data_IF_157693254056
#
_entry.id   IF_157693254056
#
_cell.length_a   1.000
_cell.length_b   1.000
_cell.length_c   1.000
_cell.angle_alpha   90.00
_cell.angle_beta   90.00
_cell.angle_gamma   90.00
#
_symmetry.space_group_name_H-M   'P 1'
#
loop_
_entity.id
_entity.type
_entity.pdbx_description
1 polymer ?
#
# COMPACT_ATOMS: atom_id res chain seq x y z
N UNK A 1 -6.40 10.52 -12.53
CA UNK A 1 -5.68 10.13 -11.03
C UNK A 1 -4.83 9.05 -11.56
N UNK A 2 -3.54 9.45 -11.57
CA UNK A 2 -2.22 8.94 -12.14
C UNK A 2 -1.29 8.39 -10.89
N UNK A 3 -2.21 7.61 -10.14
CA UNK A 3 -1.37 7.12 -8.66
C UNK A 3 -1.14 5.43 -9.04
N UNK A 4 -1.97 4.96 -9.66
CA UNK A 4 -1.68 3.46 -9.94
C UNK A 4 -0.54 3.24 -10.43
N UNK A 5 0.97 3.32 -10.14
CA UNK A 5 1.96 2.39 -10.76
C UNK A 5 1.45 0.52 -11.17
N UNK A 6 1.38 0.60 -12.25
CA UNK A 6 1.32 -0.85 -12.49
C UNK A 6 2.08 -1.64 -11.90
N UNK A 7 1.18 -2.83 -11.18
CA UNK A 7 2.05 -3.79 -10.02
C UNK A 7 2.05 -3.46 -9.46
N UNK A 8 1.35 -2.70 -8.63
CA UNK A 8 1.55 -2.02 -6.88
C UNK A 8 0.21 -2.63 -6.50
N UNK A 9 -0.14 -3.03 -5.47
CA UNK A 9 -1.26 -3.99 -5.12
C UNK A 9 -1.29 -3.34 -3.10
N UNK A 10 -2.99 -3.31 -3.19
CA UNK A 10 -3.07 -2.53 -1.63
C UNK A 10 -3.78 -3.81 -0.47
N UNK A 11 -3.21 -4.45 0.50
CA UNK A 11 -3.48 -4.97 1.61
C UNK A 11 -3.76 -4.31 2.77
N UNK A 12 -5.61 -4.63 3.03
CA UNK A 12 -5.80 -3.98 4.44
C UNK A 12 -5.32 -5.08 5.72
N UNK A 13 -4.85 -4.59 6.21
CA UNK A 13 -4.28 -5.44 7.68
C UNK A 13 -4.67 -5.70 8.31
N UNK A 14 -5.44 -4.24 9.01
CA UNK A 14 -6.31 -4.23 10.17
C UNK A 14 -7.02 -3.14 9.49
N UNK A 15 -7.75 -2.60 10.39
CA UNK A 15 -8.98 -1.40 10.06
C UNK A 15 -8.06 0.05 10.04
N UNK A 16 -7.52 0.01 10.43
CA UNK A 16 -6.58 1.66 10.22
C UNK A 16 -5.25 1.14 9.57
N UNK A 17 -4.73 0.29 9.00
CA UNK A 17 -3.68 -0.56 8.16
C UNK A 17 -3.78 -0.82 7.00
N UNK A 18 -3.00 0.06 5.56
CA UNK A 18 -3.27 -0.48 4.59
C UNK A 18 -1.77 -0.47 4.15
N UNK A 19 -1.37 -2.04 3.49
CA UNK A 19 0.12 -2.21 2.87
C UNK A 19 0.02 -2.08 1.42
N UNK A 20 0.62 -1.19 0.84
CA UNK A 20 1.35 -1.17 -0.85
C UNK A 20 2.22 -1.69 -0.78
N UNK A 21 1.85 -2.90 -1.67
CA UNK A 21 3.22 -3.64 -1.63
C UNK A 21 3.51 -4.05 -3.55
N UNK A 22 4.57 -4.29 -4.12
CA UNK A 22 4.35 -4.81 -5.33
C UNK A 22 4.90 -6.64 -5.05
N UNK A 23 4.33 -7.60 -6.67
CA UNK A 23 4.90 -9.03 -6.62
C UNK A 23 5.93 -9.04 -7.87
N UNK A 24 7.16 -9.19 -7.82
CA UNK A 24 8.09 -9.66 -8.48
C UNK A 24 8.63 -11.21 -8.31
N UNK A 25 9.62 -11.20 -8.08
CA UNK A 25 10.77 -12.24 -7.59
C UNK A 25 10.13 -12.88 -6.19
N UNK A 26 9.56 -11.73 -5.16
CA UNK A 26 9.49 -11.76 -4.09
C UNK A 26 8.35 -10.79 -3.71
N UNK A 27 7.88 -10.51 -2.80
CA UNK A 27 6.58 -9.74 -1.90
C UNK A 27 7.67 -8.55 -1.59
N UNK A 28 7.42 -7.26 -2.18
CA UNK A 28 8.14 -5.89 -1.40
C UNK A 28 6.80 -5.36 -0.62
N UNK A 29 7.63 -4.66 0.30
CA UNK A 29 6.76 -3.91 0.98
C UNK A 29 7.07 -2.39 0.63
N UNK A 30 5.98 -1.45 0.07
CA UNK A 30 6.80 -0.45 -0.94
C UNK A 30 6.01 0.77 0.49
N UNK A 31 5.07 0.51 1.20
CA UNK A 31 4.39 1.53 2.02
C UNK A 31 3.38 0.96 2.93
N UNK A 32 3.48 1.24 3.81
CA UNK A 32 2.49 1.12 5.54
C UNK A 32 2.00 2.26 5.30
N UNK A 33 0.59 2.47 5.34
CA UNK A 33 -0.64 3.61 5.18
C UNK A 33 -1.73 3.06 6.66
N UNK A 34 -1.40 4.30 7.54
CA UNK A 34 -2.29 4.55 8.65
C UNK A 34 -3.75 5.40 7.81
N UNK A 35 -4.69 4.44 7.65
CA UNK A 35 -5.53 5.18 7.22
C UNK A 35 -6.46 6.74 8.16
N UNK A 36 -5.91 6.32 9.47
CA UNK A 36 -6.49 7.39 9.89
C UNK A 36 -5.81 8.44 10.51
N UNK A 37 -4.61 8.29 9.77
CA UNK A 37 -3.73 9.66 10.01
C UNK A 37 -3.48 10.18 8.57
N UNK A 38 -4.25 10.90 8.16
CA UNK A 38 -4.32 11.94 6.63
C UNK A 38 -3.15 12.59 7.38
N UNK A 39 -1.66 12.26 7.04
CA UNK A 39 -0.48 13.16 7.03
C UNK A 39 -0.90 14.51 5.71
N UNK A 40 -1.51 15.12 6.33
CA UNK A 40 -1.00 16.83 5.17
C UNK A 40 0.05 16.85 5.81
#
# INVERSE_FOLDING_TARGET
>A
RTGQKKGTRELVVHPHYVVVYDITENVRILRVLHTSQHWI
#
